data_IF_485005438478
#
_entry.id   IF_485005438478
#
_cell.length_a   1.000
_cell.length_b   1.000
_cell.length_c   1.000
_cell.angle_alpha   90.00
_cell.angle_beta   90.00
_cell.angle_gamma   90.00
#
_symmetry.space_group_name_H-M   'P 1'
#
loop_
_entity.id
_entity.type
_entity.pdbx_description
1 polymer ?
#
# COMPACT_ATOMS: atom_id res chain seq x y z
N UNK A 1 2.33 -30.95 61.83
CA UNK A 1 2.37 -29.67 61.38
C UNK A 1 2.75 -29.57 59.55
N UNK A 2 2.57 -30.00 59.17
CA UNK A 2 2.33 -30.27 57.41
C UNK A 2 1.99 -29.48 56.62
N UNK A 3 3.34 -28.86 56.05
CA UNK A 3 2.97 -27.24 55.06
C UNK A 3 3.11 -27.74 53.47
N UNK A 4 1.72 -27.70 53.09
CA UNK A 4 1.21 -28.02 51.74
C UNK A 4 1.92 -26.89 51.18
N UNK A 5 3.42 -27.01 49.89
CA UNK A 5 3.85 -26.05 49.37
C UNK A 5 2.90 -26.24 47.84
N UNK A 6 2.17 -25.10 47.61
CA UNK A 6 0.90 -25.25 46.37
C UNK A 6 1.91 -24.50 45.37
N UNK A 7 2.10 -25.12 44.17
CA UNK A 7 3.24 -24.99 43.17
C UNK A 7 2.26 -24.25 42.48
N UNK A 8 1.82 -22.69 42.72
CA UNK A 8 1.21 -22.00 40.95
C UNK A 8 1.81 -22.40 40.15
N UNK A 9 1.32 -23.33 38.61
CA UNK A 9 1.97 -23.44 37.68
C UNK A 9 1.18 -22.17 36.58
N UNK A 10 1.92 -21.10 36.93
CA UNK A 10 1.47 -20.26 36.07
C UNK A 10 1.66 -20.85 34.44
N UNK A 11 0.52 -20.63 33.86
CA UNK A 11 0.23 -20.99 32.67
C UNK A 11 1.28 -19.66 31.71
N UNK A 12 1.97 -19.88 31.12
CA UNK A 12 2.72 -18.66 30.56
C UNK A 12 1.67 -18.68 28.90
N UNK A 13 0.89 -17.62 28.99
CA UNK A 13 0.50 -17.47 27.53
C UNK A 13 1.15 -17.37 26.82
N UNK A 14 2.12 -17.39 26.10
CA UNK A 14 2.96 -17.44 25.33
C UNK A 14 2.40 -16.44 23.87
N UNK A 15 2.25 -14.48 24.12
CA UNK A 15 1.81 -14.32 22.88
C UNK A 15 2.71 -14.53 21.72
N UNK A 16 2.84 -15.68 20.59
CA UNK A 16 2.98 -15.71 19.56
C UNK A 16 2.69 -14.39 18.89
N UNK A 17 4.13 -13.86 18.86
CA UNK A 17 4.43 -12.83 18.00
C UNK A 17 3.72 -12.93 16.56
N UNK A 18 3.15 -12.63 15.84
CA UNK A 18 2.42 -13.04 14.74
C UNK A 18 3.90 -12.43 14.17
N UNK A 19 4.87 -13.41 13.49
CA UNK A 19 5.51 -12.77 12.25
C UNK A 19 5.08 -11.70 11.00
N UNK A 20 5.61 -10.85 11.47
CA UNK A 20 5.70 -9.47 10.49
C UNK A 20 6.57 -9.79 9.32
N UNK A 21 5.54 -10.63 8.38
CA UNK A 21 5.91 -10.75 6.69
C UNK A 21 6.72 -9.20 6.15
N UNK A 22 7.81 -9.05 5.76
CA UNK A 22 7.91 -7.81 4.96
C UNK A 22 8.79 -8.58 3.91
N UNK A 23 8.09 -7.53 2.77
CA UNK A 23 8.39 -7.46 1.49
C UNK A 23 9.37 -6.07 0.80
N UNK A 24 10.38 -5.88 0.53
CA UNK A 24 10.99 -5.03 0.36
C UNK A 24 10.35 -4.76 -1.68
N UNK A 25 10.13 -3.56 -2.14
CA UNK A 25 10.01 -2.98 -3.09
C UNK A 25 11.21 -2.13 -3.62
N UNK A 26 11.60 -2.73 -4.01
CA UNK A 26 12.66 -1.78 -5.31
C UNK A 26 12.28 -0.27 -5.55
N UNK A 27 12.94 0.43 -5.40
CA UNK A 27 12.80 2.51 -5.34
C UNK A 27 13.34 2.55 -7.24
N UNK A 28 12.23 2.81 -7.99
CA UNK A 28 12.13 3.55 -9.38
C UNK A 28 12.43 4.90 -8.50
N UNK A 29 13.43 5.89 -9.29
CA UNK A 29 13.42 6.91 -9.49
C UNK A 29 12.22 7.80 -10.25
N UNK A 30 11.36 8.06 -9.30
CA UNK A 30 10.66 9.36 -9.57
C UNK A 30 11.28 10.80 -10.23
N UNK A 31 10.96 11.03 -11.55
CA UNK A 31 11.92 12.25 -11.85
C UNK A 31 10.14 13.37 -11.99
N UNK A 32 11.16 14.18 -12.33
CA UNK A 32 9.70 15.57 -12.14
C UNK A 32 8.58 15.88 -13.51
N UNK A 33 9.18 14.77 -14.24
CA UNK A 33 7.89 14.70 -15.37
C UNK A 33 6.88 13.38 -14.93
N UNK A 34 7.56 12.51 -13.96
CA UNK A 34 6.52 11.44 -13.41
C UNK A 34 5.90 11.60 -11.88
N UNK A 35 4.29 12.13 -12.31
CA UNK A 35 3.34 12.97 -11.24
C UNK A 35 3.26 12.01 -10.28
N UNK A 36 2.95 10.49 -10.80
CA UNK A 36 2.51 9.38 -9.57
C UNK A 36 3.54 8.35 -10.44
N UNK A 37 3.71 7.09 -9.71
CA UNK A 37 4.30 5.89 -9.99
C UNK A 37 3.17 4.99 -9.25
N UNK A 38 2.63 4.16 -10.03
CA UNK A 38 1.68 2.78 -9.63
C UNK A 38 2.11 1.80 -9.49
N UNK A 39 1.71 1.34 -8.66
CA UNK A 39 2.57 -0.29 -8.50
C UNK A 39 1.31 -1.40 -8.28
N UNK A 40 1.78 -2.17 -8.93
CA UNK A 40 0.15 -3.58 -8.72
C UNK A 40 1.11 -4.52 -7.63
N UNK A 41 1.14 -4.55 -6.66
CA UNK A 41 1.57 -5.87 -5.57
C UNK A 41 0.95 -7.08 -5.27
N UNK A 42 1.50 -7.88 -5.20
CA UNK A 42 1.30 -9.21 -4.32
C UNK A 42 1.89 -9.53 -3.07
N UNK A 43 1.16 -9.26 -1.96
CA UNK A 43 1.37 -9.40 -0.63
C UNK A 43 0.93 -10.21 -0.20
N UNK A 44 0.99 -11.21 0.78
CA UNK A 44 0.55 -12.58 1.35
C UNK A 44 -0.73 -12.79 0.77
N UNK A 45 -0.74 -12.70 -1.01
CA UNK A 45 -1.49 -13.44 -1.35
C UNK A 45 -3.07 -12.19 -2.04
N UNK A 46 -2.31 -11.12 -0.92
CA UNK A 46 -3.66 -9.72 -1.24
C UNK A 46 -2.90 -9.23 -2.52
N UNK A 47 -3.63 -8.69 -3.36
CA UNK A 47 -3.45 -7.60 -4.40
C UNK A 47 -3.73 -5.79 -3.93
N UNK A 48 -2.79 -5.28 -3.96
CA UNK A 48 -2.54 -3.74 -3.27
C UNK A 48 -2.55 -3.06 -4.98
N UNK A 49 -2.56 -2.64 -4.86
CA UNK A 49 -2.39 -0.90 -5.53
C UNK A 49 -1.54 0.13 -4.87
N UNK A 50 -0.49 0.48 -4.96
CA UNK A 50 0.24 1.59 -4.33
C UNK A 50 0.59 2.76 -5.42
N UNK A 51 -0.18 3.96 -5.05
CA UNK A 51 0.12 5.28 -5.57
C UNK A 51 1.22 5.86 -4.79
N UNK A 52 2.45 6.32 -5.86
CA UNK A 52 4.02 7.15 -4.85
C UNK A 52 3.86 8.20 -6.02
N UNK A 53 4.46 8.87 -5.33
CA UNK A 53 5.57 10.70 -5.98
C UNK A 53 6.71 10.76 -5.26
N UNK A 54 7.23 12.05 -5.27
CA UNK A 54 8.66 12.09 -3.99
C UNK A 54 7.99 12.78 -3.09
N UNK A 55 6.43 12.83 -2.35
CA UNK A 55 5.94 13.63 -1.67
C UNK A 55 5.63 12.09 -0.67
N UNK A 56 5.27 10.96 -1.04
CA UNK A 56 5.28 10.05 -0.01
C UNK A 56 4.10 9.06 -1.40
N UNK A 57 3.47 7.95 -0.36
CA UNK A 57 2.13 7.13 -1.28
C UNK A 57 1.01 6.92 -0.15
N UNK A 58 0.09 6.35 -1.04
CA UNK A 58 -1.06 5.68 -1.13
C UNK A 58 -1.35 4.54 -1.40
N UNK A 59 -2.10 3.43 -0.71
CA UNK A 59 -2.05 2.10 -0.52
C UNK A 59 -3.27 1.55 -0.64
N UNK A 60 -3.85 0.78 -1.40
CA UNK A 60 -5.52 0.07 -1.26
C UNK A 60 -5.12 -1.10 -1.36
N UNK A 61 -6.42 -2.21 -0.83
CA UNK A 61 -6.67 -3.16 -0.93
C UNK A 61 -7.37 -3.67 -2.05
N UNK A 62 -7.15 -4.33 -3.37
CA UNK A 62 -7.56 -4.56 -4.29
C UNK A 62 -8.40 -5.67 -4.66
N UNK A 63 -7.79 -7.24 -3.77
CA UNK A 63 -8.37 -8.10 -4.17
C UNK A 63 -7.61 -9.09 -3.15
N UNK A 64 -8.44 -9.83 -2.24
CA UNK A 64 -7.76 -10.78 -1.01
C UNK A 64 -7.28 -12.38 -1.73
N UNK A 65 -5.80 -12.66 -1.95
CA UNK A 65 -6.53 -14.13 -1.96
C UNK A 65 -5.96 -14.48 -3.70
N UNK A 66 -5.69 -13.95 -4.29
CA UNK A 66 -6.01 -13.55 -5.43
C UNK A 66 -4.57 -13.59 -6.55
N UNK A 67 -3.10 -13.59 -6.18
CA UNK A 67 -2.06 -13.15 -6.93
C UNK A 67 -0.52 -13.90 -6.29
N UNK A 68 -0.84 -14.66 -5.40
CA UNK A 68 0.38 -15.68 -4.78
C UNK A 68 1.41 -15.17 -4.07
N UNK A 69 2.61 -15.46 -4.63
CA UNK A 69 3.74 -14.92 -3.73
C UNK A 69 4.15 -13.63 -4.17
N UNK A 70 4.58 -13.06 -2.58
CA UNK A 70 5.02 -11.86 -3.11
C UNK A 70 6.03 -11.13 -3.95
N UNK A 71 5.90 -10.18 -4.79
CA UNK A 71 6.38 -9.75 -5.85
C UNK A 71 5.67 -8.31 -6.52
N UNK A 72 6.27 -7.69 -6.91
CA UNK A 72 5.53 -6.33 -8.06
C UNK A 72 5.33 -6.70 -9.10
N UNK A 73 3.88 -7.05 -9.50
CA UNK A 73 3.12 -7.60 -10.68
C UNK A 73 3.72 -6.66 -11.59
N UNK A 74 3.20 -5.24 -11.60
CA UNK A 74 3.33 -4.57 -12.60
C UNK A 74 3.94 -2.77 -12.04
N UNK A 75 4.33 -2.06 -12.92
CA UNK A 75 4.67 -0.69 -13.19
C UNK A 75 3.78 0.66 -13.92
N UNK A 76 3.06 1.39 -13.36
CA UNK A 76 2.90 2.25 -14.29
C UNK A 76 3.13 3.48 -13.85
N UNK A 77 3.34 4.20 -15.06
CA UNK A 77 3.66 5.79 -15.10
C UNK A 77 2.69 7.11 -15.11
N UNK A 78 2.14 7.74 -14.10
CA UNK A 78 1.10 8.76 -14.84
C UNK A 78 2.49 9.91 -15.07
N UNK A 79 2.39 10.52 -15.96
CA UNK A 79 3.62 11.32 -16.15
C UNK A 79 2.87 12.91 -15.32
N UNK A 80 3.32 13.99 -15.77
CA UNK A 80 3.57 15.04 -14.79
C UNK A 80 2.31 15.82 -15.85
N UNK A 81 1.51 16.84 -15.51
CA UNK A 81 0.72 17.43 -16.12
C UNK A 81 0.75 18.99 -15.18
N UNK A 82 0.90 19.79 -16.22
CA UNK A 82 1.09 21.28 -15.51
C UNK A 82 -0.33 21.66 -15.06
N UNK A 83 -0.01 21.95 -13.71
CA UNK A 83 -1.42 22.62 -12.78
C UNK A 83 -1.42 23.98 -13.09
N UNK A 84 -2.82 24.50 -13.84
CA UNK A 84 -3.22 26.07 -13.74
C UNK A 84 -2.52 26.72 -12.44
N UNK A 85 -2.42 27.40 -12.41
CA UNK A 85 -2.04 28.98 -11.41
C UNK A 85 -2.86 28.70 -10.40
N UNK A 86 -4.14 28.19 -10.09
CA UNK A 86 -5.39 28.40 -8.96
C UNK A 86 -5.93 27.18 -9.20
N UNK A 87 -5.25 25.66 -9.55
CA UNK A 87 -5.11 24.77 -9.62
C UNK A 87 -4.88 24.18 -8.20
N UNK A 88 -5.75 23.77 -7.05
CA UNK A 88 -5.62 22.98 -5.71
C UNK A 88 -4.99 21.19 -5.79
N UNK A 89 -5.03 20.55 -7.08
CA UNK A 89 -4.86 19.64 -7.72
C UNK A 89 -5.34 18.84 -9.13
N UNK A 90 -4.90 17.70 -9.14
CA UNK A 90 -5.64 17.03 -10.15
C UNK A 90 -5.86 15.25 -9.81
N UNK A 91 -7.51 15.25 -10.27
CA UNK A 91 -7.68 14.05 -10.38
C UNK A 91 -7.59 13.22 -11.90
N UNK A 92 -7.42 12.01 -11.24
CA UNK A 92 -7.32 10.78 -12.33
C UNK A 92 -8.02 9.53 -12.29
N UNK A 93 -8.41 9.15 -13.37
CA UNK A 93 -8.85 7.75 -13.57
C UNK A 93 -8.02 6.78 -13.98
N UNK A 94 -7.79 6.04 -13.48
CA UNK A 94 -7.14 4.89 -14.53
C UNK A 94 -7.94 3.44 -14.70
N UNK A 95 -7.61 2.60 -14.94
CA UNK A 95 -8.28 0.93 -14.95
C UNK A 95 -6.48 0.36 -14.90
N UNK A 96 -6.92 -0.63 -14.01
CA UNK A 96 -5.33 -1.42 -13.31
C UNK A 96 -6.26 -2.45 -13.41
N UNK A 97 -5.67 -3.75 -13.92
CA UNK A 97 -6.65 -5.52 -13.87
C UNK A 97 -7.98 -5.16 -13.86
N UNK A 98 -8.46 -4.23 -14.49
CA UNK A 98 -10.51 -4.35 -14.14
C UNK A 98 -10.99 -2.93 -13.69
N UNK A 99 -9.91 -3.01 -12.41
CA UNK A 99 -10.41 -1.93 -10.96
C UNK A 99 -10.17 -0.57 -11.67
N UNK A 100 -10.84 -0.10 -11.46
CA UNK A 100 -11.12 1.31 -11.80
C UNK A 100 -10.21 2.22 -10.21
N UNK A 101 -9.99 3.12 -10.86
CA UNK A 101 -8.72 3.57 -9.56
C UNK A 101 -9.06 5.58 -9.89
N UNK A 102 -9.23 6.24 -9.01
CA UNK A 102 -9.38 7.90 -9.10
C UNK A 102 -8.22 7.53 -7.68
N UNK A 103 -7.22 8.70 -8.96
CA UNK A 103 -5.95 9.04 -7.44
C UNK A 103 -6.23 10.70 -7.91
N UNK A 104 -5.99 11.25 -6.35
CA UNK A 104 -6.33 12.97 -6.31
C UNK A 104 -4.79 12.94 -6.49
N UNK A 105 -3.45 14.02 -7.14
CA UNK A 105 -2.50 14.02 -6.42
C UNK A 105 -2.96 16.05 -6.06
N UNK A 106 -3.20 16.61 -4.79
CA UNK A 106 -3.24 17.89 -4.62
C UNK A 106 -1.40 18.14 -4.48
N UNK A 107 -1.76 19.40 -4.49
CA UNK A 107 -0.26 20.64 -5.27
C UNK A 107 0.68 20.31 -4.21
N UNK A 108 1.88 20.00 -4.24
CA UNK A 108 2.97 19.59 -3.25
C UNK A 108 2.87 18.58 -2.26
N UNK A 109 1.76 17.62 -2.70
CA UNK A 109 1.24 16.67 -1.35
C UNK A 109 1.52 15.14 -2.19
N UNK A 110 1.73 14.06 -0.93
CA UNK A 110 0.82 12.37 -1.66
C UNK A 110 0.25 12.42 -2.07
N UNK A 111 0.23 11.35 -3.22
CA UNK A 111 -1.03 11.21 -3.99
C UNK A 111 -1.96 11.05 -2.44
N UNK A 112 -3.36 11.12 -3.15
CA UNK A 112 -4.36 9.83 -2.24
C UNK A 112 -5.41 9.16 -3.26
N UNK A 113 -5.61 7.97 -3.33
CA UNK A 113 -5.97 6.72 -3.88
C UNK A 113 -8.19 7.09 -3.23
N UNK A 114 -8.52 7.63 -3.96
CA UNK A 114 -9.82 7.75 -4.10
C UNK A 114 -10.65 6.59 -4.48
N UNK A 115 -11.16 5.52 -4.12
CA UNK A 115 -11.94 4.29 -4.45
C UNK A 115 -13.05 5.12 -5.09
N UNK A 116 -12.91 4.27 -6.34
CA UNK A 116 -14.49 4.56 -7.34
C UNK A 116 -14.59 3.18 -7.61
N UNK A 117 -15.82 2.27 -6.86
CA UNK A 117 -16.48 1.54 -7.24
C UNK A 117 -16.27 0.18 -6.67
N UNK A 118 -17.53 -0.55 -6.06
CA UNK A 118 -17.43 -1.99 -5.54
C UNK A 118 -17.87 -3.08 -6.91
#
# INVERSE_FOLDING_TARGET
MLIFIIIFVSSITQSSDKPSSSFEIDSIPISNNISVLIRLVCFENDSLIIASNTYGSDAILVNRNSCGANDVVSYDFIFAKKLKKDSSGIIRKLAIEGHTVSIYSAKGKAPAIVRTDI
#
